data_IF_598185751652
#
_entry.id   IF_598185751652
#
_cell.length_a   1.000
_cell.length_b   1.000
_cell.length_c   1.000
_cell.angle_alpha   90.00
_cell.angle_beta   90.00
_cell.angle_gamma   90.00
#
_symmetry.space_group_name_H-M   'P 1'
#
loop_
_entity.id
_entity.type
_entity.pdbx_description
1 polymer ?
#
# COMPACT_ATOMS: atom_id res chain seq x y z
N UNK A 1 13.32 20.26 -13.46
CA UNK A 1 13.30 20.62 -12.31
C UNK A 1 13.97 19.55 -11.43
N UNK A 2 14.96 20.17 -10.60
CA UNK A 2 15.98 19.36 -9.64
C UNK A 2 15.07 18.64 -8.78
N UNK A 3 15.25 17.21 -8.73
CA UNK A 3 14.94 15.99 -7.60
C UNK A 3 14.74 17.22 -6.17
N UNK A 4 14.26 16.64 -5.41
CA UNK A 4 14.39 17.42 -4.08
C UNK A 4 15.81 16.15 -3.66
N UNK A 5 17.20 16.60 -3.33
CA UNK A 5 18.41 16.18 -3.00
C UNK A 5 17.85 15.97 -1.39
N UNK A 6 17.60 14.98 -0.94
CA UNK A 6 17.43 14.84 0.47
C UNK A 6 18.65 14.20 0.95
N UNK A 7 19.09 15.31 1.82
CA UNK A 7 20.77 15.10 2.74
C UNK A 7 19.87 14.66 3.56
N UNK A 8 21.05 13.20 4.24
CA UNK A 8 21.36 12.89 4.89
C UNK A 8 21.82 13.67 6.27
N UNK A 9 20.38 13.45 7.14
CA UNK A 9 20.69 14.86 8.59
C UNK A 9 21.99 13.58 9.45
N UNK A 10 23.31 14.24 9.72
CA UNK A 10 24.06 13.18 10.85
C UNK A 10 23.63 12.99 11.68
N UNK A 11 23.65 12.10 12.20
CA UNK A 11 23.37 11.33 13.53
C UNK A 11 24.57 10.69 14.64
N UNK A 12 24.20 10.66 15.50
CA UNK A 12 24.95 9.53 16.51
C UNK A 12 24.60 8.21 16.54
N UNK A 13 23.31 8.02 16.51
CA UNK A 13 22.49 6.60 16.12
C UNK A 13 23.54 5.52 15.05
N UNK A 14 23.36 4.40 15.81
CA UNK A 14 24.02 2.96 14.98
C UNK A 14 23.48 2.41 14.31
N UNK A 15 23.45 2.57 12.94
CA UNK A 15 22.22 1.24 11.82
C UNK A 15 23.38 0.41 11.69
N UNK A 16 24.38 -0.27 11.80
CA UNK A 16 25.02 -1.14 11.39
C UNK A 16 24.34 -2.42 11.85
N UNK A 17 23.85 -2.89 12.63
CA UNK A 17 23.26 -3.92 12.87
C UNK A 17 21.64 -4.02 11.77
N UNK A 18 21.31 -3.09 11.21
CA UNK A 18 20.13 -2.94 10.52
C UNK A 18 21.01 -2.99 9.02
N UNK A 19 22.11 -2.67 8.53
CA UNK A 19 22.81 -2.50 7.40
C UNK A 19 23.36 -4.46 7.41
N UNK A 20 23.83 -4.69 8.42
CA UNK A 20 24.13 -6.13 8.36
C UNK A 20 23.00 -6.78 8.01
N UNK A 21 22.68 -7.09 8.99
CA UNK A 21 21.04 -7.82 9.00
C UNK A 21 20.23 -7.93 7.48
N UNK A 22 20.36 -6.47 6.66
CA UNK A 22 19.93 -6.60 5.43
C UNK A 22 20.89 -7.11 4.06
N UNK A 23 21.93 -6.96 4.60
CA UNK A 23 23.17 -8.03 3.85
C UNK A 23 22.94 -9.23 4.04
N UNK A 24 22.91 -9.65 4.90
CA UNK A 24 22.46 -11.37 5.49
C UNK A 24 21.30 -12.33 4.40
N UNK A 25 20.00 -10.90 4.10
CA UNK A 25 19.15 -11.69 3.66
C UNK A 25 19.79 -11.49 1.96
N UNK A 26 20.56 -10.75 1.81
CA UNK A 26 20.75 -10.56 0.17
C UNK A 26 22.04 -11.65 -0.37
N UNK A 27 22.67 -12.14 0.64
CA UNK A 27 23.91 -13.29 0.39
C UNK A 27 23.14 -14.61 0.93
N UNK A 28 21.93 -14.29 1.09
CA UNK A 28 21.37 -15.99 1.57
C UNK A 28 20.70 -16.12 0.04
N UNK A 29 21.10 -15.18 -0.29
CA UNK A 29 19.81 -15.30 -1.84
C UNK A 29 18.08 -15.07 -1.58
N UNK A 30 17.95 -14.68 -0.65
CA UNK A 30 16.19 -14.57 0.31
C UNK A 30 15.58 -13.29 -0.92
N UNK A 31 16.56 -12.24 -0.85
CA UNK A 31 16.49 -10.80 -1.91
C UNK A 31 16.79 -10.50 -2.70
N UNK A 32 17.34 -10.06 -3.30
CA UNK A 32 17.70 -9.18 -4.77
C UNK A 32 18.34 -8.40 -4.25
N UNK A 33 17.71 -7.60 -3.58
CA UNK A 33 18.47 -6.23 -2.84
C UNK A 33 17.25 -5.33 -2.13
N UNK A 34 18.24 -4.56 -1.31
CA UNK A 34 16.67 -4.11 -0.58
C UNK A 34 17.65 -2.53 -0.71
N UNK A 35 17.02 -1.30 -0.43
CA UNK A 35 17.16 -0.25 -0.40
C UNK A 35 15.91 0.11 1.11
N UNK A 36 16.40 0.74 1.77
CA UNK A 36 15.75 1.39 3.00
C UNK A 36 16.27 2.89 3.53
N UNK A 37 15.68 3.21 4.39
CA UNK A 37 15.54 4.46 5.20
C UNK A 37 14.76 4.82 6.09
N UNK A 38 15.45 5.10 7.49
CA UNK A 38 14.71 5.59 8.58
C UNK A 38 14.88 7.48 8.67
N UNK A 39 14.10 8.13 9.15
CA UNK A 39 13.63 8.96 9.78
C UNK A 39 13.21 9.22 11.23
N UNK A 40 14.63 10.20 11.84
CA UNK A 40 13.96 10.49 13.03
C UNK A 40 12.92 11.98 13.09
N UNK A 41 12.04 12.20 13.29
CA UNK A 41 10.73 13.22 13.29
C UNK A 41 11.25 13.28 11.72
N UNK A 42 11.43 14.64 10.65
CA UNK A 42 11.35 14.78 9.96
C UNK A 42 12.95 14.24 8.78
N UNK A 43 13.96 14.32 9.97
CA UNK A 43 15.20 14.40 9.70
C UNK A 43 15.61 12.38 8.85
N UNK A 44 16.02 12.46 8.03
CA UNK A 44 16.31 11.19 6.94
C UNK A 44 17.71 11.11 7.61
N UNK A 45 17.82 10.14 8.94
CA UNK A 45 19.21 9.55 9.92
C UNK A 45 19.75 8.67 8.94
N UNK A 46 18.82 7.46 8.40
CA UNK A 46 19.82 6.26 7.74
C UNK A 46 19.31 5.93 6.40
N UNK A 47 20.11 6.04 5.18
CA UNK A 47 19.77 5.37 4.22
C UNK A 47 20.55 4.10 3.65
N UNK A 48 19.97 3.70 3.72
CA UNK A 48 21.17 2.07 2.65
C UNK A 48 20.72 1.13 1.20
N UNK A 49 21.58 0.88 0.59
CA UNK A 49 21.25 0.54 -0.55
C UNK A 49 22.25 -0.71 -0.45
N UNK A 50 21.54 -2.24 -0.73
CA UNK A 50 22.53 -2.98 -0.67
C UNK A 50 21.55 -4.52 -1.36
N UNK A 51 23.30 -4.83 -2.37
CA UNK A 51 22.78 -6.46 -3.16
C UNK A 51 22.57 -5.74 -4.86
N UNK A 52 21.41 -6.17 -5.35
CA UNK A 52 20.81 -5.99 -6.66
C UNK A 52 20.01 -5.00 -7.21
N UNK A 53 19.88 -4.72 -8.30
CA UNK A 53 18.43 -4.10 -8.72
C UNK A 53 18.55 -5.18 -9.86
N UNK A 54 19.44 -5.80 -10.70
CA UNK A 54 19.42 -6.91 -11.36
C UNK A 54 20.42 -7.90 -11.04
N UNK A 55 19.98 -9.00 -10.80
CA UNK A 55 20.95 -10.22 -10.32
C UNK A 55 21.26 -10.36 -11.42
N UNK A 56 20.86 -10.55 -12.87
CA UNK A 56 20.68 -11.43 -13.82
C UNK A 56 21.73 -11.00 -14.80
N UNK A 57 22.15 -9.47 -14.70
CA UNK A 57 22.96 -8.84 -15.36
C UNK A 57 24.16 -8.30 -14.05
N UNK A 58 24.02 -8.21 -13.25
CA UNK A 58 25.24 -8.22 -12.32
C UNK A 58 24.82 -6.32 -11.92
N UNK A 59 23.74 -5.64 -12.15
CA UNK A 59 23.08 -4.82 -11.79
C UNK A 59 23.73 -4.16 -10.16
N UNK A 60 24.47 -3.66 -9.45
CA UNK A 60 24.36 -3.39 -8.70
C UNK A 60 22.98 -2.58 -8.13
N UNK A 61 22.04 -2.63 -6.75
CA UNK A 61 21.75 -1.73 -6.22
C UNK A 61 21.83 0.15 -6.44
N UNK A 62 21.17 1.01 -6.32
CA UNK A 62 21.42 2.27 -6.40
C UNK A 62 20.28 3.11 -5.71
N UNK A 63 20.39 4.26 -4.82
CA UNK A 63 19.58 4.97 -4.30
C UNK A 63 18.22 5.28 -5.27
N UNK A 64 18.71 5.47 -6.91
CA UNK A 64 17.96 5.97 -7.54
C UNK A 64 17.25 4.79 -8.38
N UNK A 65 17.25 3.70 -7.82
CA UNK A 65 16.47 2.93 -8.65
C UNK A 65 14.94 2.87 -7.97
N UNK A 66 13.79 2.67 -9.86
CA UNK A 66 12.64 2.66 -8.63
C UNK A 66 12.34 0.99 -8.61
N UNK A 67 11.01 0.95 -7.92
CA UNK A 67 10.18 -0.11 -7.27
C UNK A 67 8.78 0.00 -7.77
N UNK A 68 7.90 -1.68 -8.11
CA UNK A 68 6.82 -1.62 -7.80
C UNK A 68 6.36 -1.58 -6.67
N UNK A 69 5.44 -0.32 -6.34
CA UNK A 69 5.38 -0.01 -4.68
C UNK A 69 4.13 -0.58 -4.53
N UNK A 70 3.61 -1.52 -5.49
CA UNK A 70 1.97 -1.66 -5.35
C UNK A 70 1.39 -1.44 -4.21
N UNK A 71 1.10 -1.93 -3.05
CA UNK A 71 -0.05 -1.40 -2.03
C UNK A 71 0.28 -0.33 -1.70
N UNK A 72 1.87 -0.13 -1.38
CA UNK A 72 2.05 1.42 -1.12
C UNK A 72 0.78 2.76 -1.54
N UNK A 73 0.91 2.58 -3.07
CA UNK A 73 -0.30 3.49 -3.70
C UNK A 73 -1.32 4.11 -3.18
N UNK A 74 -1.71 2.28 -2.25
CA UNK A 74 -3.16 3.05 -1.22
C UNK A 74 -2.87 3.96 -0.42
N UNK A 75 -1.67 4.44 0.00
CA UNK A 75 -1.26 6.00 0.66
C UNK A 75 -1.10 6.87 -0.01
N UNK A 76 -0.86 7.40 -1.47
CA UNK A 76 -0.97 8.29 -1.80
C UNK A 76 -2.67 8.65 -2.20
N UNK A 77 -3.49 7.21 -2.45
CA UNK A 77 -5.21 7.30 -2.82
C UNK A 77 -5.43 7.83 -1.79
N UNK A 78 -4.73 7.58 -0.57
CA UNK A 78 -6.03 7.89 0.73
C UNK A 78 -5.19 9.27 1.21
N UNK A 79 -4.06 9.82 0.90
CA UNK A 79 -4.10 11.17 0.80
C UNK A 79 -5.16 12.15 -0.13
N UNK A 80 -4.70 11.40 -1.59
CA UNK A 80 -5.80 12.04 -2.68
C UNK A 80 -7.56 12.29 -2.22
N UNK A 81 -7.68 11.54 -1.42
CA UNK A 81 -9.00 11.50 -0.92
C UNK A 81 -9.50 12.31 0.30
N UNK A 82 -8.44 12.41 0.71
CA UNK A 82 -8.11 13.40 2.24
C UNK A 82 -8.14 14.71 2.14
N UNK A 83 -7.54 14.91 1.03
CA UNK A 83 -7.40 16.26 0.67
C UNK A 83 -9.08 16.98 0.08
N UNK A 84 -9.16 15.98 -0.73
CA UNK A 84 -10.96 16.41 -1.33
C UNK A 84 -11.98 16.77 0.29
N UNK A 85 -11.37 15.76 0.75
CA UNK A 85 -12.46 15.76 2.22
C UNK A 85 -11.85 16.97 2.83
N UNK A 86 -11.07 17.63 2.81
CA UNK A 86 -10.40 18.95 3.69
C UNK A 86 -11.14 20.43 2.61
N UNK A 87 -11.07 20.12 1.58
CA UNK A 87 -11.69 20.92 0.16
C UNK A 87 -13.19 20.96 0.81
N UNK A 88 -13.50 20.08 1.57
CA UNK A 88 -15.42 20.16 2.13
C UNK A 88 -16.61 19.28 1.15
N UNK A 89 -15.59 18.51 0.19
CA UNK A 89 -16.27 17.92 -1.45
C UNK A 89 -17.33 16.57 -0.87
N UNK A 90 -16.97 16.30 0.11
CA UNK A 90 -17.82 14.97 0.67
C UNK A 90 -17.57 15.15 2.30
N UNK A 91 -18.81 14.65 3.12
CA UNK A 91 -17.99 13.54 4.42
C UNK A 91 -17.61 12.46 4.00
N UNK A 92 -16.94 11.88 5.16
CA UNK A 92 -16.48 10.06 4.95
C UNK A 92 -17.55 9.56 5.39
N UNK A 93 -18.28 10.06 6.05
CA UNK A 93 -19.78 8.91 6.38
C UNK A 93 -21.14 9.04 5.11
N UNK A 94 -20.58 10.07 4.17
CA UNK A 94 -21.36 10.09 3.10
C UNK A 94 -21.24 8.46 2.13
N UNK A 95 -22.63 8.53 1.83
CA UNK A 95 -22.78 7.22 1.21
C UNK A 95 -21.81 7.36 -0.41
N UNK A 96 -21.23 6.10 -0.85
CA UNK A 96 -20.43 6.30 -2.15
C UNK A 96 -21.35 6.33 -3.41
N UNK A 97 -22.82 5.71 -3.27
CA UNK A 97 -23.65 5.86 -4.22
C UNK A 97 -24.13 7.08 -4.70
N UNK A 98 -23.97 8.64 -3.89
CA UNK A 98 -23.85 9.91 -4.21
C UNK A 98 -23.26 10.26 -5.29
N UNK A 99 -21.93 9.68 -5.85
CA UNK A 99 -20.93 10.07 -6.51
C UNK A 99 -21.10 8.69 -7.32
N UNK A 100 -21.37 7.23 -7.13
CA UNK A 100 -21.55 6.04 -8.02
C UNK A 100 -22.46 5.20 -7.61
N UNK A 101 -23.37 5.45 -8.45
CA UNK A 101 -25.01 5.04 -8.38
C UNK A 101 -24.66 3.27 -8.35
N UNK A 102 -23.34 2.81 -9.52
CA UNK A 102 -23.44 1.86 -9.43
C UNK A 102 -22.84 0.72 -7.97
N UNK A 103 -22.60 1.52 -7.30
CA UNK A 103 -22.68 0.72 -5.84
C UNK A 103 -23.69 1.01 -4.67
N UNK A 104 -24.62 1.36 -5.36
CA UNK A 104 -26.31 1.48 -4.69
C UNK A 104 -26.74 0.43 -4.36
N UNK A 105 -27.88 0.01 -3.86
CA UNK A 105 -28.58 -1.06 -3.49
C UNK A 105 -27.82 -2.57 -3.80
N UNK A 106 -26.89 -2.38 -3.04
CA UNK A 106 -25.89 -3.59 -2.70
C UNK A 106 -26.30 -5.26 -1.93
N UNK A 107 -25.89 -6.15 -2.60
CA UNK A 107 -26.41 -7.60 -1.57
C UNK A 107 -24.90 -7.94 -1.29
N UNK A 108 -25.55 -8.31 -0.04
CA UNK A 108 -24.50 -9.25 0.71
C UNK A 108 -24.39 -11.02 0.46
N UNK A 109 -23.34 -11.66 0.58
CA UNK A 109 -23.41 -13.29 0.28
C UNK A 109 -23.88 -14.13 1.75
N UNK A 110 -24.91 -14.86 1.36
CA UNK A 110 -25.05 -15.51 2.29
C UNK A 110 -24.14 -16.09 3.17
N UNK A 111 -24.01 -16.30 4.79
CA UNK A 111 -23.33 -17.39 4.80
C UNK A 111 -23.73 -19.01 4.87
N UNK A 112 -22.85 -19.78 3.94
CA UNK A 112 -22.80 -20.85 3.68
C UNK A 112 -23.17 -20.98 2.07
N UNK A 113 -23.67 -19.70 1.43
CA UNK A 113 -23.72 -19.66 0.21
C UNK A 113 -22.80 -20.97 -0.89
N UNK A 114 -23.77 -21.34 -1.69
CA UNK A 114 -23.24 -22.64 -2.76
C UNK A 114 -23.15 -21.75 -4.72
N UNK A 115 -24.11 -20.83 -4.04
CA UNK A 115 -24.01 -19.62 -5.58
C UNK A 115 -23.86 -18.61 -5.11
N UNK A 116 -23.31 -17.77 -6.25
CA UNK A 116 -22.84 -16.28 -6.11
C UNK A 116 -24.87 -15.12 -6.06
N UNK A 117 -25.42 -15.86 -6.32
CA UNK A 117 -26.39 -15.06 -6.19
C UNK A 117 -27.23 -15.30 -5.05
N UNK A 118 -27.27 -15.87 -4.38
CA UNK A 118 -27.62 -16.43 -2.90
C UNK A 118 -27.57 -15.53 -1.70
N UNK A 119 -28.25 -14.05 -1.39
CA UNK A 119 -27.65 -12.96 -0.98
C UNK A 119 -28.93 -12.14 -0.59
N UNK A 120 -28.86 -11.46 0.80
CA UNK A 120 -29.69 -10.44 0.90
C UNK A 120 -29.16 -9.28 0.98
N UNK A 121 -30.45 -8.25 1.33
CA UNK A 121 -29.73 -7.03 0.31
C UNK A 121 -28.99 -6.20 2.13
N UNK A 122 -28.24 -5.59 1.71
CA UNK A 122 -27.14 -5.04 2.54
C UNK A 122 -28.09 -4.02 3.85
N UNK A 123 -27.52 -4.26 4.88
CA UNK A 123 -28.30 -3.60 5.96
C UNK A 123 -27.75 -1.84 5.84
N UNK A 124 -27.12 -1.33 5.09
CA UNK A 124 -26.70 0.36 5.27
C UNK A 124 -25.67 0.30 4.17
N UNK A 125 -25.90 1.10 3.19
CA UNK A 125 -25.04 2.09 2.15
C UNK A 125 -23.59 1.89 2.35
N UNK A 126 -22.68 1.77 1.54
CA UNK A 126 -21.43 1.65 1.91
C UNK A 126 -20.92 2.71 2.01
N UNK A 127 -20.11 3.40 3.23
CA UNK A 127 -18.92 4.99 3.17
C UNK A 127 -18.17 5.04 2.49
N UNK A 128 -17.81 6.18 2.47
CA UNK A 128 -16.18 6.71 1.62
C UNK A 128 -15.38 6.17 2.90
N UNK A 129 -15.50 6.12 4.00
CA UNK A 129 -15.19 5.96 5.61
C UNK A 129 -14.65 4.47 5.19
N UNK A 130 -15.79 3.50 5.20
CA UNK A 130 -15.63 2.15 5.15
C UNK A 130 -14.88 1.54 3.97
N UNK A 131 -15.11 2.31 2.64
CA UNK A 131 -13.91 2.08 1.73
C UNK A 131 -12.03 2.40 2.06
N UNK A 132 -12.03 3.39 2.67
CA UNK A 132 -11.20 3.56 2.97
C UNK A 132 -10.45 3.17 3.98
N UNK A 133 -10.82 2.21 4.94
CA UNK A 133 -10.99 1.32 6.17
C UNK A 133 -10.85 -0.14 5.76
N UNK A 134 -11.22 -0.46 4.47
CA UNK A 134 -11.91 -2.14 3.72
C UNK A 134 -12.39 -2.54 4.93
N UNK A 135 -13.61 -1.96 5.14
CA UNK A 135 -14.97 -2.20 6.16
C UNK A 135 -15.67 -2.30 5.47
N UNK A 136 -15.81 -1.68 3.70
CA UNK A 136 -16.96 -1.98 3.29
C UNK A 136 -18.16 -3.38 2.35
N UNK A 137 -16.84 -4.55 2.72
CA UNK A 137 -17.46 -5.58 2.35
C UNK A 137 -17.36 -6.09 0.82
N UNK A 138 -16.69 -5.26 -0.11
CA UNK A 138 -16.06 -5.26 -0.93
C UNK A 138 -14.67 -6.21 -0.79
N UNK A 139 -14.24 -7.21 -1.85
CA UNK A 139 -13.33 -8.45 -1.88
C UNK A 139 -12.39 -8.02 -3.23
N UNK A 140 -11.53 -8.56 -2.86
CA UNK A 140 -10.39 -8.22 -4.24
C UNK A 140 -9.73 -9.18 -5.42
N UNK A 141 -10.39 -10.56 -4.92
CA UNK A 141 -10.23 -11.32 -6.45
C UNK A 141 -9.05 -11.59 -6.49
N UNK A 142 -8.35 -12.01 -5.41
CA UNK A 142 -6.49 -12.14 -5.39
C UNK A 142 -6.34 -13.05 -4.17
N UNK A 143 -6.57 -12.97 -3.25
CA UNK A 143 -6.13 -13.26 -2.04
C UNK A 143 -6.83 -14.69 -1.49
N UNK A 144 -8.26 -14.51 -1.65
CA UNK A 144 -9.49 -16.14 -1.09
C UNK A 144 -9.18 -17.08 -2.43
N UNK A 145 -8.55 -17.66 -3.50
CA UNK A 145 -8.83 -18.64 -4.26
C UNK A 145 -9.41 -20.05 -3.78
N UNK A 146 -10.49 -20.18 -4.45
CA UNK A 146 -11.38 -21.23 -4.43
C UNK A 146 -12.95 -20.83 -3.64
N UNK A 147 -12.78 -19.17 -3.05
CA UNK A 147 -14.06 -18.48 -2.85
C UNK A 147 -15.27 -18.49 -4.07
N UNK A 148 -16.36 -17.97 -3.49
CA UNK A 148 -17.27 -17.96 -4.45
C UNK A 148 -17.05 -16.49 -5.32
N UNK A 149 -16.78 -15.43 -4.26
CA UNK A 149 -16.03 -14.35 -4.59
C UNK A 149 -14.53 -14.04 -5.20
N UNK A 150 -14.13 -14.57 -4.97
CA UNK A 150 -12.92 -15.08 -5.67
C UNK A 150 -13.22 -14.92 -7.17
N UNK A 151 -13.79 -16.45 -7.77
CA UNK A 151 -14.08 -16.51 -8.73
C UNK A 151 -15.26 -15.55 -9.58
N UNK A 152 -16.02 -14.87 -9.45
CA UNK A 152 -16.98 -14.05 -9.07
C UNK A 152 -16.36 -13.03 -10.01
N UNK A 153 -14.89 -12.47 -9.10
CA UNK A 153 -14.40 -10.98 -8.96
C UNK A 153 -13.57 -11.55 -10.38
N UNK A 154 -12.76 -12.42 -10.51
CA UNK A 154 -11.76 -13.28 -11.64
C UNK A 154 -12.97 -13.01 -12.97
N UNK A 155 -13.83 -13.58 -13.17
CA UNK A 155 -14.71 -13.88 -13.89
C UNK A 155 -15.10 -12.69 -14.92
N UNK A 156 -15.55 -11.57 -13.82
CA UNK A 156 -15.78 -10.43 -14.44
C UNK A 156 -14.81 -9.68 -14.85
N UNK A 157 -13.68 -9.91 -14.38
CA UNK A 157 -12.31 -9.13 -15.11
C UNK A 157 -12.37 -8.11 -14.16
N UNK A 158 -12.67 -7.49 -13.04
CA UNK A 158 -12.89 -6.63 -12.19
C UNK A 158 -11.46 -5.70 -12.07
N UNK A 159 -10.29 -6.02 -12.52
CA UNK A 159 -9.19 -6.04 -12.78
C UNK A 159 -8.35 -6.01 -13.71
N UNK A 160 -9.20 -5.34 -14.72
CA UNK A 160 -8.68 -5.77 -16.05
C UNK A 160 -8.00 -4.63 -16.28
N UNK A 161 -6.47 -4.46 -16.75
CA UNK A 161 -5.97 -3.03 -16.85
C UNK A 161 -6.01 -2.37 -18.17
N UNK A 162 -7.27 -2.86 -19.44
CA UNK A 162 -7.63 -2.43 -20.42
C UNK A 162 -8.90 -1.96 -19.89
N UNK A 163 -9.26 -1.84 -18.66
CA UNK A 163 -10.82 -1.12 -18.58
C UNK A 163 -10.20 -0.42 -17.72
N UNK A 164 -11.11 1.27 -18.27
CA UNK A 164 -10.99 2.45 -17.07
C UNK A 164 -11.24 1.92 -15.67
N UNK A 165 -11.57 2.92 -14.57
CA UNK A 165 -11.91 2.93 -13.09
C UNK A 165 -13.41 3.23 -13.87
N UNK A 166 -14.30 3.70 -14.57
CA UNK A 166 -15.48 4.11 -14.55
C UNK A 166 -15.83 1.97 -15.36
N UNK A 167 -15.50 2.05 -15.59
CA UNK A 167 -15.39 0.41 -16.45
C UNK A 167 -15.50 -0.85 -15.19
N UNK A 168 -14.62 -0.55 -14.50
CA UNK A 168 -14.68 -1.09 -13.37
C UNK A 168 -16.00 -1.22 -12.27
N UNK A 169 -15.87 0.65 -11.92
CA UNK A 169 -17.20 0.55 -11.05
C UNK A 169 -18.82 -0.65 -11.81
N UNK A 170 -18.44 -0.65 -13.47
CA UNK A 170 -19.47 -1.51 -13.94
C UNK A 170 -19.60 -2.91 -13.50
N UNK A 171 -18.41 -3.27 -13.43
CA UNK A 171 -17.79 -4.83 -13.62
C UNK A 171 -18.05 -5.04 -12.20
N UNK A 172 -18.20 -3.90 -10.88
CA UNK A 172 -18.45 -4.35 -9.43
C UNK A 172 -20.11 -4.65 -9.50
N UNK A 173 -20.75 -4.19 -10.26
CA UNK A 173 -22.49 -4.00 -10.10
C UNK A 173 -23.09 -4.69 -9.33
N UNK A 174 -22.91 -6.12 -9.78
CA UNK A 174 -23.85 -7.28 -10.18
C UNK A 174 -23.12 -8.56 -8.51
N UNK A 175 -21.95 -7.63 -8.16
CA UNK A 175 -21.30 -8.74 -7.42
C UNK A 175 -21.36 -8.44 -5.86
N UNK A 176 -22.11 -9.45 -5.04
CA UNK A 176 -22.53 -8.99 -3.90
C UNK A 176 -20.88 -8.87 -2.69
N UNK A 177 -21.47 -8.52 -1.49
CA UNK A 177 -20.79 -7.82 -0.54
C UNK A 177 -20.29 -9.28 0.20
N UNK A 178 -18.59 -9.43 0.70
CA UNK A 178 -18.98 -10.48 1.82
C UNK A 178 -19.06 -10.13 2.86
N UNK A 179 -19.72 -9.26 3.43
CA UNK A 179 -20.05 -9.13 4.84
C UNK A 179 -21.21 -7.64 4.58
N UNK A 180 -22.44 -7.34 5.42
CA UNK A 180 -22.63 -5.70 5.55
C UNK A 180 -21.73 -4.66 5.54
N UNK A 181 -21.44 -3.94 4.98
CA UNK A 181 -20.92 -2.70 5.64
C UNK A 181 -20.75 -2.48 6.73
N UNK A 182 -19.53 -2.02 7.11
CA UNK A 182 -19.06 -1.93 8.78
C UNK A 182 -18.73 -3.11 9.51
N UNK A 183 -19.47 -4.36 9.69
CA UNK A 183 -19.81 -5.34 10.60
C UNK A 183 -18.28 -6.11 10.43
N UNK A 184 -16.89 -6.04 9.19
CA UNK A 184 -16.06 -6.91 8.81
C UNK A 184 -14.89 -5.71 8.07
N UNK A 185 -13.97 -6.80 8.37
CA UNK A 185 -12.65 -6.54 7.36
C UNK A 185 -12.14 -7.42 6.04
N UNK A 186 -12.04 -6.40 5.35
CA UNK A 186 -11.68 -7.57 4.11
C UNK A 186 -11.35 -6.40 3.19
N UNK A 187 -9.63 -7.06 2.96
CA UNK A 187 -9.04 -6.51 1.96
C UNK A 187 -9.62 -6.46 0.44
N UNK A 188 -9.47 -5.05 -0.27
CA UNK A 188 -10.14 -5.24 -1.70
C UNK A 188 -10.17 -4.45 -2.39
N UNK A 189 -10.77 -4.13 -3.31
CA UNK A 189 -10.36 -3.36 -4.54
C UNK A 189 -11.12 -1.60 -3.97
N UNK A 190 -11.35 -1.75 -3.27
CA UNK A 190 -11.71 -0.14 -2.30
C UNK A 190 -11.61 1.15 -2.59
N UNK A 191 -9.79 1.26 -2.83
CA UNK A 191 -8.98 2.04 -2.94
C UNK A 191 -8.99 2.48 -4.56
N UNK A 192 -9.28 1.08 -5.71
CA UNK A 192 -9.53 1.69 -6.95
C UNK A 192 -10.98 2.21 -7.07
N UNK A 193 -11.68 1.57 -6.06
CA UNK A 193 -13.48 2.64 -6.03
C UNK A 193 -13.15 4.30 -5.56
N UNK A 194 -12.35 3.90 -4.72
CA UNK A 194 -11.50 5.77 -4.12
C UNK A 194 -11.14 6.14 -5.48
N UNK A 195 -10.23 6.19 -6.16
CA UNK A 195 -9.40 6.46 -7.26
C UNK A 195 -10.73 6.93 -8.19
N UNK A 196 -11.57 6.40 -8.39
CA UNK A 196 -12.99 6.51 -9.09
C UNK A 196 -13.64 7.83 -8.30
N UNK A 197 -13.77 8.08 -7.32
CA UNK A 197 -14.12 9.05 -6.63
C UNK A 197 -13.54 10.38 -6.56
N UNK A 198 -11.94 9.92 -6.45
CA UNK A 198 -11.29 11.39 -7.29
C UNK A 198 -11.42 11.55 -8.06
N UNK A 199 -11.59 11.25 -9.14
CA UNK A 199 -11.70 11.32 -10.79
C UNK A 199 -13.26 12.14 -11.01
N UNK A 200 -14.25 11.73 -10.08
CA UNK A 200 -15.76 12.13 -10.33
C UNK A 200 -16.03 13.51 -9.42
N UNK A 201 -14.82 13.70 -8.24
CA UNK A 201 -15.09 14.68 -7.79
C UNK A 201 -14.43 16.08 -8.07
N UNK A 202 -13.35 15.67 -8.71
CA UNK A 202 -12.00 16.74 -9.46
C UNK A 202 -12.59 17.20 -10.70
N UNK A 203 -12.84 16.10 -11.46
CA UNK A 203 -13.31 16.42 -12.54
C UNK A 203 -12.11 16.00 -13.44
N UNK A 204 -10.99 15.51 -12.95
CA UNK A 204 -9.77 15.28 -13.93
C UNK A 204 -9.52 13.53 -13.73
N UNK A 205 -8.34 13.24 -14.27
CA UNK A 205 -7.63 11.64 -14.54
C UNK A 205 -7.42 11.23 -13.22
N UNK A 206 -7.39 10.15 -12.25
CA UNK A 206 -6.99 9.80 -10.93
C UNK A 206 -5.47 10.15 -11.48
N UNK A 207 -4.93 10.08 -12.24
CA UNK A 207 -3.14 10.28 -12.79
C UNK A 207 -2.96 11.54 -12.34
N UNK A 208 -3.65 12.53 -13.30
CA UNK A 208 -3.50 13.73 -13.05
C UNK A 208 -3.75 14.60 -11.75
N UNK A 209 -4.70 14.39 -10.96
CA UNK A 209 -4.61 14.64 -9.83
C UNK A 209 -3.52 14.66 -8.53
N UNK A 210 -3.32 12.89 -8.63
CA UNK A 210 -1.86 12.87 -8.07
C UNK A 210 -0.81 13.19 -8.04
N UNK A 211 -0.73 13.51 -9.61
CA UNK A 211 0.52 14.39 -10.30
C UNK A 211 0.68 16.12 -9.55
N UNK A 212 -0.66 16.75 -9.63
CA UNK A 212 -0.63 18.15 -9.67
C UNK A 212 -0.89 18.20 -8.33
N UNK A 213 -1.52 17.37 -7.53
CA UNK A 213 -1.68 17.48 -5.95
C UNK A 213 -1.01 17.16 -4.76
N UNK A 214 -0.45 15.98 -5.15
CA UNK A 214 0.74 15.34 -4.27
C UNK A 214 1.93 15.18 -4.93
N UNK A 215 2.06 14.71 -6.34
CA UNK A 215 3.58 14.24 -6.70
C UNK A 215 4.29 15.38 -6.60
N UNK A 216 4.36 16.39 -7.46
CA UNK A 216 4.73 18.04 -7.48
C UNK A 216 4.89 18.40 -6.61
N UNK A 217 3.95 18.79 -6.05
CA UNK A 217 3.79 19.29 -4.66
C UNK A 217 5.36 18.93 -3.40
N UNK A 218 4.96 17.47 -3.36
CA UNK A 218 6.25 16.52 -2.59
C UNK A 218 7.56 16.72 -3.28
N UNK A 219 7.50 16.97 -4.44
CA UNK A 219 8.75 16.85 -5.40
C UNK A 219 9.31 15.19 -5.69
N UNK A 220 8.00 14.56 -5.50
CA UNK A 220 8.32 12.78 -6.25
C UNK A 220 8.20 13.04 -7.59
N UNK A 221 9.28 12.97 -8.01
CA UNK A 221 9.45 12.93 -9.70
C UNK A 221 9.58 11.76 -10.37
N UNK A 222 9.88 10.30 -9.38
CA UNK A 222 9.71 9.45 -9.98
C UNK A 222 8.60 8.32 -10.02
N UNK A 223 7.68 8.93 -9.36
CA UNK A 223 6.90 8.42 -8.61
C UNK A 223 5.50 8.54 -10.03
N UNK A 224 4.96 7.89 -10.78
CA UNK A 224 3.51 7.38 -11.69
C UNK A 224 3.51 6.14 -12.40
N UNK A 225 2.44 5.93 -12.61
CA UNK A 225 1.73 4.63 -13.16
C UNK A 225 2.84 4.27 -14.60
N UNK A 226 3.36 4.96 -15.12
CA UNK A 226 4.14 4.91 -15.95
C UNK A 226 5.53 4.98 -15.89
N UNK A 227 6.59 4.08 -15.92
CA UNK A 227 8.18 4.73 -16.15
C UNK A 227 8.16 5.30 -17.77
N UNK A 228 9.36 6.67 -17.49
CA UNK A 228 9.42 7.12 -18.98
C UNK A 228 10.59 6.18 -19.30
N UNK A 229 10.67 6.14 -20.89
CA UNK A 229 11.71 5.34 -21.15
C UNK A 229 12.97 5.07 -20.96
N UNK A 230 13.45 6.80 -21.18
CA UNK A 230 14.64 6.89 -20.31
C UNK A 230 15.14 6.59 -19.11
N UNK A 231 13.90 6.24 -18.45
CA UNK A 231 14.22 5.91 -17.44
C UNK A 231 14.36 4.28 -16.75
N UNK A 232 13.55 3.63 -17.75
CA UNK A 232 13.05 1.82 -17.48
C UNK A 232 14.46 1.14 -16.89
N UNK A 233 15.70 1.97 -17.32
CA UNK A 233 17.16 1.24 -17.09
C UNK A 233 16.75 1.25 -15.71
N UNK A 234 16.19 1.95 -14.82
CA UNK A 234 16.38 2.43 -12.93
C UNK A 234 15.43 1.27 -12.78
N UNK A 235 14.54 0.75 -13.67
CA UNK A 235 13.38 -0.21 -12.91
C UNK A 235 14.03 -1.63 -12.56
N UNK A 236 14.19 -1.54 -11.02
CA UNK A 236 14.74 -3.08 -10.19
C UNK A 236 13.80 -3.80 -10.92
N UNK A 237 14.41 -5.27 -10.78
CA UNK A 237 13.61 -6.33 -12.03
C UNK A 237 13.41 -7.27 -10.71
N UNK A 238 11.96 -7.65 -11.30
CA UNK A 238 10.82 -8.10 -10.17
C UNK A 238 11.06 -9.62 -9.58
N UNK A 239 11.20 -10.17 -8.58
CA UNK A 239 11.48 -11.54 -8.62
C UNK A 239 10.68 -12.69 -7.96
N UNK A 240 10.62 -13.96 -7.51
CA UNK A 240 9.94 -14.95 -6.84
C UNK A 240 10.42 -15.79 -6.22
N UNK A 241 10.13 -16.16 -5.14
CA UNK A 241 11.30 -16.87 -4.40
C UNK A 241 10.86 -18.02 -4.58
N UNK A 242 12.03 -19.05 -4.46
CA UNK A 242 11.77 -20.42 -5.15
C UNK A 242 10.68 -21.07 -4.39
N UNK A 243 10.47 -21.11 -3.02
CA UNK A 243 8.91 -21.51 -2.39
C UNK A 243 7.92 -20.36 -2.23
N UNK A 244 7.08 -20.37 -2.51
CA UNK A 244 5.62 -19.48 -2.11
C UNK A 244 5.02 -19.61 -0.81
N UNK A 245 5.51 -20.68 0.19
CA UNK A 245 4.96 -21.08 1.31
C UNK A 245 6.14 -21.10 2.16
N UNK A 246 7.37 -21.17 2.18
CA UNK A 246 8.82 -20.87 2.78
C UNK A 246 9.24 -19.57 1.95
N UNK A 247 8.85 -18.23 2.57
CA UNK A 247 9.72 -17.20 2.17
C UNK A 247 10.87 -17.08 2.51
N UNK A 248 11.95 -17.81 3.66
CA UNK A 248 13.43 -17.97 3.97
C UNK A 248 13.93 -19.09 3.18
N UNK A 249 13.62 -19.51 2.37
CA UNK A 249 13.83 -20.76 1.29
C UNK A 249 14.91 -19.75 0.11
N UNK A 250 16.25 -20.10 0.38
CA UNK A 250 16.86 -19.09 -1.03
C UNK A 250 16.98 -20.04 -2.40
N UNK A 251 16.81 -18.53 -2.94
CA UNK A 251 16.60 -18.91 -4.65
C UNK A 251 15.64 -17.56 -4.73
N UNK A 252 16.26 -17.17 -6.37
CA UNK A 252 15.13 -16.28 -6.83
C UNK A 252 14.70 -16.35 -8.29
N UNK A 253 14.16 -16.31 -8.74
CA UNK A 253 13.79 -16.11 -10.40
C UNK A 253 13.05 -14.80 -10.84
N UNK A 254 13.26 -14.11 -11.68
CA UNK A 254 13.00 -13.20 -12.19
C UNK A 254 11.88 -13.40 -12.96
N UNK A 255 10.46 -12.65 -12.59
CA UNK A 255 9.16 -12.68 -13.04
C UNK A 255 8.71 -11.65 -14.07
N UNK A 256 8.99 -11.20 -15.50
CA UNK A 256 8.60 -10.50 -16.15
C UNK A 256 6.93 -10.58 -16.48
N UNK A 257 6.44 -9.49 -17.12
CA UNK A 257 5.13 -9.68 -17.16
C UNK A 257 4.20 -9.50 -16.14
N UNK A 258 4.59 -9.23 -14.73
CA UNK A 258 3.54 -9.01 -13.99
C UNK A 258 3.25 -7.98 -13.07
N UNK A 259 2.35 -7.20 -13.12
CA UNK A 259 1.06 -8.21 -13.12
C UNK A 259 0.24 -8.17 -13.79
N UNK A 260 0.58 -7.56 -15.46
CA UNK A 260 0.51 -7.84 -16.12
C UNK A 260 1.66 -7.92 -17.72
N UNK A 261 1.34 -8.36 -19.02
CA UNK A 261 2.72 -7.39 -19.85
C UNK A 261 2.78 -6.39 -20.06
N UNK A 262 3.80 -5.61 -20.24
CA UNK A 262 4.27 -4.18 -19.98
C UNK A 262 3.77 -3.70 -18.91
N UNK A 263 3.65 -4.29 -17.92
CA UNK A 263 2.95 -3.41 -16.78
C UNK A 263 4.09 -1.92 -16.20
N UNK A 264 3.70 -0.78 -16.40
CA UNK A 264 4.63 0.33 -15.44
C UNK A 264 5.49 0.81 -16.94
N UNK A 265 5.11 -0.01 -18.37
CA UNK A 265 6.39 0.89 -19.34
C UNK A 265 5.52 1.34 -20.38
N UNK A 266 4.15 0.92 -20.66
CA UNK A 266 3.11 1.56 -21.19
C UNK A 266 1.87 1.98 -20.55
N UNK A 267 1.43 3.03 -21.15
CA UNK A 267 0.08 4.08 -20.02
C UNK A 267 -1.18 2.52 -20.46
N UNK A 268 -1.91 2.49 -19.29
CA UNK A 268 -3.12 1.76 -19.85
C UNK A 268 -4.17 2.64 -18.97
N UNK A 269 -5.89 2.10 -19.52
CA UNK A 269 -6.80 2.76 -18.68
C UNK A 269 -7.41 2.68 -17.10
N UNK A 270 -6.76 1.79 -16.67
CA UNK A 270 -6.64 1.39 -15.26
C UNK A 270 -5.96 1.92 -14.45
N UNK A 271 -6.36 3.09 -14.06
CA UNK A 271 -4.94 3.48 -13.43
C UNK A 271 -5.10 3.27 -11.92
N UNK A 272 -4.99 2.16 -11.31
CA UNK A 272 -4.99 1.10 -10.12
C UNK A 272 -4.16 2.31 -9.18
N UNK A 273 -5.54 2.84 -8.19
CA UNK A 273 -5.19 3.62 -6.93
C UNK A 273 -4.91 2.22 -5.70
N UNK A 274 -4.51 1.31 -6.04
CA UNK A 274 -4.76 0.13 -5.19
C UNK A 274 -3.41 -0.24 -5.14
N UNK A 275 -2.78 -0.30 -6.33
CA UNK A 275 -1.24 -1.05 -6.96
C UNK A 275 -1.06 -0.59 -7.96
N UNK A 276 -1.06 0.36 -8.32
CA UNK A 276 -0.59 0.62 -9.96
C UNK A 276 0.80 1.94 -9.73
N UNK A 277 1.37 1.92 -9.23
CA UNK A 277 2.34 3.06 -8.90
C UNK A 277 3.58 2.40 -9.02
N UNK A 278 4.87 2.94 -9.84
CA UNK A 278 6.23 2.82 -9.32
C UNK A 278 6.67 4.23 -8.59
N UNK A 279 7.92 3.85 -7.57
CA UNK A 279 8.16 4.81 -6.93
C UNK A 279 9.59 4.54 -6.80
N UNK A 280 10.85 5.58 -6.27
CA UNK A 280 12.16 5.69 -5.72
C UNK A 280 11.77 5.72 -4.08
N UNK A 281 12.92 4.98 -3.54
CA UNK A 281 12.92 5.37 -2.11
C UNK A 281 13.21 6.93 -1.74
N UNK A 282 13.79 7.72 -2.50
CA UNK A 282 13.65 8.86 -1.93
C UNK A 282 12.26 10.03 -2.12
N UNK A 283 11.08 9.43 -3.32
CA UNK A 283 10.00 10.00 -3.46
C UNK A 283 9.22 9.72 -2.57
N UNK A 284 9.04 8.05 -1.61
CA UNK A 284 8.38 7.64 -0.45
C UNK A 284 8.85 8.36 0.91
N UNK A 285 9.98 8.50 0.68
CA UNK A 285 10.63 9.29 2.17
C UNK A 285 10.10 10.56 2.01
N UNK A 286 10.32 11.33 0.55
CA UNK A 286 9.56 12.31 0.44
C UNK A 286 7.56 12.75 1.10
N UNK A 287 7.15 11.58 0.59
CA UNK A 287 5.92 11.42 1.09
C UNK A 287 5.71 11.04 2.74
N UNK A 288 6.44 9.84 2.94
CA UNK A 288 6.18 9.91 4.87
C UNK A 288 6.80 11.13 5.43
N UNK A 289 7.71 11.92 4.94
CA UNK A 289 7.89 13.25 5.39
C UNK A 289 7.05 14.27 5.62
N UNK A 290 6.28 14.63 4.32
CA UNK A 290 4.73 15.28 4.40
C UNK A 290 3.44 14.61 5.11
N UNK A 291 3.49 13.78 5.98
CA UNK A 291 2.52 13.24 6.79
C UNK A 291 3.35 12.96 8.38
N UNK A 292 4.67 13.71 8.63
CA UNK A 292 5.12 13.72 9.87
C UNK A 292 5.39 15.51 10.21
N UNK A 293 4.63 15.81 11.68
CA UNK A 293 4.79 16.99 12.07
C UNK A 293 6.29 17.40 12.06
N UNK A 294 6.06 18.94 11.78
CA UNK A 294 7.75 19.86 11.46
C UNK A 294 8.01 19.85 9.73
N UNK A 295 7.42 19.65 9.17
CA UNK A 295 7.35 19.86 7.84
C UNK A 295 6.15 20.37 7.07
N UNK A 296 7.00 21.02 5.62
CA UNK A 296 4.95 21.58 4.68
C UNK A 296 4.41 19.82 4.81
N UNK A 297 3.57 19.68 5.53
CA UNK A 297 2.48 18.78 5.92
C UNK A 297 1.65 19.02 4.45
N UNK A 298 1.71 17.69 3.66
CA UNK A 298 0.29 17.40 2.93
C UNK A 298 -1.14 17.72 3.31
N UNK A 299 -1.67 17.01 4.74
CA UNK A 299 -2.92 17.53 5.00
C UNK A 299 -2.70 18.31 6.32
N UNK A 300 -4.01 18.74 6.48
CA UNK A 300 -4.25 19.29 8.72
C UNK A 300 -3.41 18.56 9.33
N UNK A 301 -3.16 18.40 10.54
CA UNK A 301 -2.49 17.63 11.17
C UNK A 301 -3.73 16.85 11.99
N UNK A 302 -5.20 17.18 12.06
CA UNK A 302 -6.31 16.62 12.33
C UNK A 302 -6.21 15.33 11.71
N UNK A 303 -6.25 15.62 10.25
CA UNK A 303 -6.76 14.84 8.94
C UNK A 303 -5.33 13.89 9.33
N UNK A 304 -4.26 14.12 9.66
CA UNK A 304 -3.23 12.83 9.25
C UNK A 304 -3.57 12.35 10.79
N UNK A 305 -4.04 12.67 11.82
CA UNK A 305 -4.04 12.30 13.12
C UNK A 305 -5.54 10.79 13.07
N UNK A 306 -6.46 11.48 12.40
CA UNK A 306 -7.97 10.65 12.42
C UNK A 306 -7.19 9.45 11.21
N UNK A 307 -6.62 9.83 9.98
CA UNK A 307 -6.36 8.53 9.23
C UNK A 307 -5.26 7.48 9.87
N UNK A 308 -4.21 8.41 11.27
CA UNK A 308 -3.53 7.32 12.27
C UNK A 308 -4.53 6.32 13.24
N UNK A 309 -5.46 6.60 12.98
CA UNK A 309 -6.55 6.60 13.74
C UNK A 309 -7.08 5.36 13.54
N UNK A 310 -7.70 4.06 14.53
CA UNK A 310 -8.01 2.94 14.46
C UNK A 310 -9.90 3.40 13.97
N UNK A 311 -9.75 2.78 12.79
CA UNK A 311 -11.42 2.91 12.01
C UNK A 311 -12.71 1.73 12.20
N UNK A 312 -12.20 0.76 12.53
CA UNK A 312 -12.70 -0.65 12.60
C UNK A 312 -13.51 -0.67 14.05
N UNK A 313 -14.61 -1.12 14.31
CA UNK A 313 -15.92 -0.95 14.91
C UNK A 313 -14.91 -2.23 16.41
N UNK A 314 -15.26 -2.16 17.25
CA UNK A 314 -14.56 -2.88 18.20
C UNK A 314 -15.04 -4.63 18.21
N UNK A 315 -13.77 -5.41 18.12
CA UNK A 315 -13.93 -6.99 17.82
C UNK A 315 -13.83 -7.55 16.37
N UNK A 316 -14.33 -5.88 15.86
CA UNK A 316 -13.30 -6.34 14.59
C UNK A 316 -11.71 -5.87 13.84
N UNK A 317 -11.10 -6.98 13.54
CA UNK A 317 -9.54 -6.81 13.01
C UNK A 317 -9.36 -7.32 11.91
N UNK A 318 -7.84 -7.11 11.51
CA UNK A 318 -7.50 -7.22 10.15
C UNK A 318 -7.41 -8.61 10.26
N UNK A 319 -7.90 -9.47 8.90
CA UNK A 319 -7.74 -10.55 8.34
C UNK A 319 -6.86 -10.86 7.22
N UNK A 320 -6.06 -12.15 6.97
CA UNK A 320 -6.05 -12.10 6.18
C UNK A 320 -5.82 -13.86 5.57
N UNK A 321 -6.36 -14.44 4.36
CA UNK A 321 -6.17 -15.94 4.36
C UNK A 321 -4.72 -16.54 4.37
N UNK A 322 -4.96 -17.81 5.15
CA UNK A 322 -3.94 -18.51 5.71
C UNK A 322 -3.24 -18.13 6.40
N UNK A 323 -3.22 -16.86 7.34
CA UNK A 323 -2.83 -15.73 7.93
C UNK A 323 -3.76 -15.98 9.31
N UNK A 324 -5.48 -16.31 9.22
CA UNK A 324 -6.38 -15.90 10.18
C UNK A 324 -6.35 -14.41 10.66
N UNK A 325 -6.93 -13.87 11.68
CA UNK A 325 -7.27 -12.73 12.81
C UNK A 325 -5.82 -12.35 12.92
N UNK A 326 -5.62 -11.14 12.58
CA UNK A 326 -4.24 -10.20 13.19
C UNK A 326 -4.68 -9.84 14.83
N UNK A 327 -4.77 -10.42 15.73
CA UNK A 327 -4.80 -9.97 16.74
C UNK A 327 -4.11 -8.83 17.17
N UNK A 328 -4.99 -7.47 17.53
CA UNK A 328 -3.74 -6.56 18.32
C UNK A 328 -3.26 -5.37 16.65
N UNK A 329 -4.31 -5.56 15.77
CA UNK A 329 -4.04 -4.36 14.52
C UNK A 329 -5.70 -4.50 14.44
N UNK A 330 -6.05 -3.03 14.14
CA UNK A 330 -6.51 -2.45 13.73
C UNK A 330 -6.48 -1.86 12.32
N UNK A 331 -7.12 -0.93 11.57
CA UNK A 331 -7.05 -0.27 9.78
C UNK A 331 -7.33 1.07 10.43
N UNK A 332 -6.77 1.90 9.86
CA UNK A 332 -7.44 3.16 9.37
C UNK A 332 -7.26 3.46 8.51
N UNK A 333 -6.79 5.01 7.76
CA UNK A 333 -7.50 5.03 6.81
C UNK A 333 -6.59 5.37 5.47
N UNK A 334 -5.12 4.34 5.25
CA UNK A 334 -4.90 4.08 4.53
C UNK A 334 -3.76 2.99 4.85
N UNK A 335 -3.53 2.36 6.38
CA UNK A 335 -2.75 1.18 6.71
C UNK A 335 -3.86 0.88 7.60
N UNK A 336 -2.98 -0.39 8.25
CA UNK A 336 -2.65 -1.06 9.55
C UNK A 336 -2.46 0.42 10.71
N UNK A 337 -3.01 -0.34 11.81
CA UNK A 337 -3.06 0.30 13.20
C UNK A 337 -2.45 -0.32 14.07
N UNK A 338 -1.31 -0.36 15.11
CA UNK A 338 -1.07 -1.38 16.27
C UNK A 338 -1.56 -0.58 17.29
N UNK A 339 -2.81 -1.76 17.58
CA UNK A 339 -3.36 -1.28 19.24
C UNK A 339 -2.25 -1.99 20.17
N UNK A 340 -1.87 -3.31 19.86
CA UNK A 340 -1.20 -3.78 20.89
C UNK A 340 -0.15 -4.59 20.08
N UNK A 341 1.18 -3.95 20.44
CA UNK A 341 2.26 -5.02 19.97
C UNK A 341 2.35 -6.26 19.85
N UNK A 342 2.41 -7.37 18.90
CA UNK A 342 3.07 -8.70 18.99
C UNK A 342 4.05 -9.04 19.38
N UNK A 343 4.70 -10.06 19.41
CA UNK A 343 5.94 -10.77 19.88
C UNK A 343 6.78 -10.28 18.70
N UNK A 344 6.55 -9.97 17.59
CA UNK A 344 7.09 -9.53 16.28
C UNK A 344 7.67 -7.81 16.19
N UNK A 345 6.68 -7.16 16.83
CA UNK A 345 6.56 -5.99 17.14
C UNK A 345 7.74 -5.39 17.70
N UNK A 346 8.38 -4.45 17.53
CA UNK A 346 8.80 -3.65 18.70
C UNK A 346 7.95 -2.81 19.97
N UNK A 347 8.20 -3.17 20.79
CA UNK A 347 7.79 -2.82 22.18
C UNK A 347 6.62 -1.48 22.03
N UNK A 348 7.59 -0.42 21.49
CA UNK A 348 6.93 0.73 21.84
C UNK A 348 6.45 0.53 20.67
N UNK A 349 5.72 0.42 19.55
CA UNK A 349 5.34 0.27 18.51
C UNK A 349 3.74 0.24 18.26
N UNK A 350 2.76 0.95 20.02
CA UNK A 350 1.28 1.06 19.65
C UNK A 350 1.39 2.30 19.11
N UNK A 351 0.00 2.13 18.59
CA UNK A 351 -0.41 3.47 17.52
C UNK A 351 0.86 4.01 16.06
N UNK A 352 1.37 2.50 15.97
CA UNK A 352 2.27 2.29 14.79
C UNK A 352 1.59 2.53 13.62
N UNK A 353 1.31 3.00 12.81
CA UNK A 353 0.53 3.35 11.43
C UNK A 353 1.34 2.77 10.05
N UNK A 354 0.99 1.68 9.37
CA UNK A 354 1.85 0.94 8.50
C UNK A 354 1.15 0.13 7.55
N UNK A 355 2.14 0.11 6.22
CA UNK A 355 1.48 -0.77 5.25
C UNK A 355 2.50 -1.39 4.33
N UNK A 356 2.17 -2.26 3.27
CA UNK A 356 3.52 -2.89 2.37
C UNK A 356 2.67 -3.13 0.91
N UNK A 357 3.58 -3.01 0.09
CA UNK A 357 3.13 -4.08 -1.08
C UNK A 357 3.77 -5.44 -0.97
N UNK A 358 2.63 -6.02 -1.99
CA UNK A 358 3.21 -7.50 -2.39
C UNK A 358 4.91 -8.10 -2.77
N UNK A 359 5.46 -6.98 -3.00
CA UNK A 359 6.82 -6.72 -3.72
C UNK A 359 7.86 -6.83 -2.24
N UNK A 360 6.93 -6.51 -1.11
CA UNK A 360 8.10 -6.51 0.29
C UNK A 360 9.06 -4.80 0.45
N UNK A 361 7.69 -3.95 -0.45
CA UNK A 361 7.80 -2.89 -0.29
C UNK A 361 7.21 -2.50 0.89
N UNK A 362 7.48 -1.76 2.22
CA UNK A 362 6.88 -1.43 3.56
C UNK A 362 7.06 -0.19 3.73
N UNK A 363 6.22 0.76 4.27
CA UNK A 363 6.42 1.59 5.27
C UNK A 363 5.91 1.57 6.61
N UNK A 364 6.27 2.35 7.76
CA UNK A 364 5.69 2.46 8.97
C UNK A 364 5.75 4.21 9.42
N UNK A 365 5.07 4.50 10.36
CA UNK A 365 5.22 5.53 10.89
C UNK A 365 4.69 5.52 12.63
N UNK A 366 5.48 5.67 13.48
CA UNK A 366 5.41 5.95 14.63
C UNK A 366 5.14 7.31 15.60
N UNK A 367 4.09 7.70 15.41
CA UNK A 367 4.13 9.08 16.29
C UNK A 367 4.56 9.40 17.49
N UNK A 368 4.83 7.60 18.56
CA UNK A 368 4.70 7.96 19.57
C UNK A 368 6.65 8.18 19.80
N UNK A 369 7.19 6.97 19.35
CA UNK A 369 8.21 6.69 18.83
C UNK A 369 9.23 7.80 18.33
N UNK A 370 8.41 9.36 17.40
CA UNK A 370 9.04 9.59 16.30
C UNK A 370 10.06 9.53 15.36
N UNK A 371 9.24 8.80 14.82
CA UNK A 371 10.31 7.42 13.77
C UNK A 371 9.58 6.98 13.00
N UNK A 372 9.76 6.85 11.68
CA UNK A 372 9.11 6.29 10.34
C UNK A 372 10.52 5.73 10.13
N UNK A 373 10.08 4.81 9.07
CA UNK A 373 11.17 3.74 8.05
C UNK A 373 10.53 3.26 6.90
N UNK A 374 11.25 3.11 5.89
CA UNK A 374 10.79 2.35 4.64
C UNK A 374 11.91 1.58 4.32
N UNK A 375 11.03 0.01 3.50
CA UNK A 375 12.15 -0.62 2.88
C UNK A 375 11.50 -0.95 2.15
N UNK A 376 12.69 -1.05 0.52
CA UNK A 376 12.03 -1.12 -0.62
C UNK A 376 12.67 -2.59 -1.10
N UNK A 377 11.95 -3.63 -1.76
CA UNK A 377 12.52 -4.78 -2.35
C UNK A 377 11.64 -5.31 -3.22
N UNK A 378 11.69 -5.80 -4.16
CA UNK A 378 11.64 -6.41 -5.68
C UNK A 378 10.92 -8.02 -5.42
N UNK A 379 10.75 -8.44 -4.18
CA UNK A 379 10.31 -10.08 -3.97
C UNK A 379 8.79 -10.16 -4.07
N UNK A 380 8.30 -11.09 -4.74
CA UNK A 380 7.20 -11.61 -4.57
C UNK A 380 6.42 -11.88 -3.20
N UNK A 381 5.29 -11.20 -2.77
CA UNK A 381 4.85 -11.97 -2.03
C UNK A 381 5.32 -11.57 -0.38
N UNK A 382 6.39 -10.91 -0.35
CA UNK A 382 7.23 -10.55 0.62
C UNK A 382 6.57 -9.73 1.68
N UNK A 383 5.04 -9.48 1.77
CA UNK A 383 4.48 -8.84 2.39
C UNK A 383 4.56 -9.13 4.08
N UNK A 384 4.69 -10.19 4.41
CA UNK A 384 4.71 -10.93 5.71
C UNK A 384 6.43 -11.74 6.38
N UNK A 385 6.81 -11.54 5.32
CA UNK A 385 8.30 -11.69 5.76
C UNK A 385 9.59 -11.29 6.88
N UNK A 386 10.28 -11.92 7.28
CA UNK A 386 10.47 -11.94 8.62
C UNK A 386 11.48 -10.54 7.88
N UNK A 387 12.23 -10.60 7.63
CA UNK A 387 13.10 -9.45 7.17
C UNK A 387 12.65 -7.92 7.47
N UNK A 388 11.10 -7.58 7.16
CA UNK A 388 10.58 -6.29 7.42
C UNK A 388 10.67 -6.18 8.58
N UNK A 389 10.10 -6.94 9.26
CA UNK A 389 9.74 -7.09 11.20
C UNK A 389 11.13 -6.97 11.47
N UNK A 390 12.36 -7.99 11.04
CA UNK A 390 13.49 -7.21 11.57
C UNK A 390 14.60 -6.02 11.57
N UNK A 391 14.07 -5.64 10.36
CA UNK A 391 14.35 -3.75 10.05
C UNK A 391 14.06 -2.92 10.96
N UNK A 392 12.76 -3.57 11.20
CA UNK A 392 11.94 -2.47 12.22
C UNK A 392 12.27 -2.10 13.17
N UNK A 393 12.49 -4.12 13.86
CA UNK A 393 12.99 -3.58 15.31
C UNK A 393 14.31 -3.19 15.33
N UNK A 394 15.11 -3.67 14.28
CA UNK A 394 16.42 -2.97 14.26
C UNK A 394 16.66 -1.62 14.75
N UNK A 395 15.80 -0.77 14.01
CA UNK A 395 15.74 0.37 13.17
C UNK A 395 15.27 1.21 14.50
N UNK A 396 13.99 0.42 15.59
CA UNK A 396 14.04 1.47 17.14
C UNK A 396 15.04 1.20 17.79
N UNK A 397 15.75 -0.23 18.09
CA UNK A 397 16.66 -0.57 18.57
C UNK A 397 18.04 0.45 18.31
N UNK A 398 18.20 0.75 17.07
CA UNK A 398 19.41 2.09 16.53
C UNK A 398 18.88 3.43 17.32
N UNK A 399 17.80 3.86 17.45
CA UNK A 399 17.30 5.07 17.98
C UNK A 399 17.08 5.06 19.54
N UNK A 400 17.12 3.64 20.18
CA UNK A 400 16.88 3.59 21.48
C UNK A 400 15.77 3.51 21.96
N UNK A 401 14.86 3.19 20.78
CA UNK A 401 13.35 3.04 21.49
C UNK A 401 12.95 1.35 21.61
#
# INVERSE_FOLDING_TARGET
MQGLTLTQTPTNHDFSAVHAAMRRYVDANILSGVSSAVLVGCDLVDVNCVGWADKERDEALRIDHLFRVFSNTKLITSCAVLLLFEEGKFELDDPISTFIPQLGNRHVLKPGATVITDTDPARSPITIRQLMSHSSGLSYGLLDPGTLIFTAYTERKVRDPQVSLAGMMDALVDLPLVFHPGTGWEYSVATDVLSRLVELVSGISFGEFIQSRILRPLGMVDTGFVVPAEHRHRLATYYVGADPVDPMRPGLTPRENFPYPNAHVRSVPWQSGGGGLVSSLLDMVALLRGLLPGSASLLKPETIAMMMTNQLPDGVCIRFPGQGEITGKGFGLAGAVTLTPSSVDPAGSTSEFQWGGIAGTHWWISPKANLAGLLMTQRQMAFWHPYSFEFKRLAYRAVGR
#
